data_IF_781502627086
#
_entry.id   IF_781502627086
#
_cell.length_a   1.000
_cell.length_b   1.000
_cell.length_c   1.000
_cell.angle_alpha   90.00
_cell.angle_beta   90.00
_cell.angle_gamma   90.00
#
_symmetry.space_group_name_H-M   'P 1'
#
loop_
_entity.id
_entity.type
_entity.pdbx_description
1 polymer ?
#
# COMPACT_ATOMS: atom_id res chain seq x y z
N UNK A 1 -20.88 -6.15 -0.74
CA UNK A 1 -20.40 -5.25 -0.15
C UNK A 1 -19.99 -3.77 0.05
N UNK A 2 -20.44 -2.77 -1.30
CA UNK A 2 -20.92 -1.52 -1.21
C UNK A 2 -22.05 -0.96 -0.36
N UNK A 3 -23.64 -2.31 -0.36
CA UNK A 3 -24.69 -1.66 0.09
C UNK A 3 -24.43 -2.03 1.90
N UNK A 4 -23.87 -3.22 1.95
CA UNK A 4 -23.12 -3.16 3.65
C UNK A 4 -22.14 -2.42 3.97
N UNK A 5 -22.20 -0.84 3.07
CA UNK A 5 -21.24 0.32 3.77
C UNK A 5 -19.63 -0.07 3.79
N UNK A 6 -19.47 -1.41 3.21
CA UNK A 6 -17.82 -1.67 2.93
C UNK A 6 -17.45 -0.64 2.30
N UNK A 7 -16.04 0.43 2.18
CA UNK A 7 -15.31 1.67 1.78
C UNK A 7 -14.25 0.69 0.65
N UNK A 8 -13.54 -0.46 1.25
CA UNK A 8 -13.04 -0.88 0.21
C UNK A 8 -12.46 -2.19 0.15
N UNK A 9 -11.77 -2.92 -0.59
CA UNK A 9 -11.99 -4.54 -1.10
C UNK A 9 -10.38 -4.93 -1.18
N UNK A 10 -9.99 -5.83 -0.56
CA UNK A 10 -8.65 -6.75 -0.04
C UNK A 10 -8.89 -7.47 -1.31
N UNK A 11 -7.29 -7.36 -2.03
CA UNK A 11 -7.31 -8.42 -3.38
C UNK A 11 -6.00 -9.23 -2.43
N UNK A 12 -6.24 -10.52 -3.00
CA UNK A 12 -4.55 -11.35 -2.46
C UNK A 12 -4.20 -11.83 -3.54
N UNK A 13 -4.17 -11.31 -4.92
CA UNK A 13 -3.29 -12.00 -6.49
C UNK A 13 -2.65 -13.30 -5.95
N UNK A 14 -1.29 -12.68 -5.01
CA UNK A 14 -0.36 -14.07 -5.39
C UNK A 14 -0.70 -15.29 -4.05
N UNK A 15 -2.08 -15.02 -3.68
CA UNK A 15 -2.55 -16.34 -2.54
C UNK A 15 -3.34 -16.54 -3.53
N UNK A 16 -4.85 -16.14 -3.90
CA UNK A 16 -5.61 -16.81 -4.70
C UNK A 16 -4.65 -17.01 -6.27
N UNK A 17 -3.52 -16.77 -6.41
CA UNK A 17 -3.26 -17.18 -7.93
C UNK A 17 -3.56 -16.59 -9.50
N UNK A 18 -3.81 -15.50 -9.47
CA UNK A 18 -4.16 -14.90 -10.09
C UNK A 18 -3.32 -13.61 -10.45
N UNK A 19 -3.12 -13.39 -11.58
CA UNK A 19 -2.48 -11.90 -11.84
C UNK A 19 -3.39 -10.67 -12.00
N UNK A 20 -3.35 -9.19 -11.41
CA UNK A 20 -3.92 -8.34 -11.97
C UNK A 20 -4.41 -7.73 -12.94
N UNK A 21 -3.17 -7.91 -13.65
CA UNK A 21 -3.28 -7.41 -15.12
C UNK A 21 -3.87 -8.17 -15.80
N UNK A 22 -4.02 -9.37 -15.98
CA UNK A 22 -5.11 -10.31 -16.67
C UNK A 22 -6.63 -9.61 -17.20
N UNK A 23 -7.33 -9.77 -17.84
CA UNK A 23 -8.35 -9.26 -17.94
C UNK A 23 -9.79 -9.53 -17.05
N UNK A 24 -9.42 -10.57 -15.68
CA UNK A 24 -10.64 -10.56 -14.95
C UNK A 24 -9.74 -9.99 -14.05
N UNK A 25 -8.49 -10.07 -13.62
CA UNK A 25 -8.04 -9.04 -12.92
C UNK A 25 -8.52 -7.48 -12.90
N UNK A 26 -8.24 -7.34 -14.08
CA UNK A 26 -8.36 -5.76 -14.79
C UNK A 26 -9.99 -5.48 -14.55
N UNK A 27 -11.18 -6.26 -14.73
CA UNK A 27 -12.36 -6.33 -15.05
C UNK A 27 -12.77 -6.11 -13.39
N UNK A 28 -12.06 -6.61 -12.44
CA UNK A 28 -12.88 -6.85 -10.81
C UNK A 28 -11.70 -4.85 -10.57
N UNK A 29 -10.78 -4.68 -10.92
CA UNK A 29 -10.33 -3.13 -10.90
C UNK A 29 -11.71 -2.09 -11.29
N UNK A 30 -11.71 -2.30 -12.57
CA UNK A 30 -12.77 -1.56 -12.86
C UNK A 30 -13.95 -1.52 -12.45
N UNK A 31 -14.82 -2.90 -11.72
CA UNK A 31 -15.81 -2.87 -11.13
C UNK A 31 -16.01 -2.48 -9.67
N UNK A 32 -14.58 -2.15 -8.74
CA UNK A 32 -14.25 -1.43 -7.68
C UNK A 32 -14.16 -0.32 -7.51
N UNK A 33 -13.73 0.21 -9.10
CA UNK A 33 -13.67 1.76 -9.22
C UNK A 33 -14.80 2.18 -9.62
N UNK A 34 -15.87 1.97 -10.37
CA UNK A 34 -17.33 2.46 -10.21
C UNK A 34 -17.89 2.33 -9.23
N UNK A 35 -17.85 1.68 -8.05
CA UNK A 35 -18.39 1.27 -6.82
C UNK A 35 -17.66 2.50 -5.62
N UNK A 36 -16.84 2.85 -6.56
CA UNK A 36 -15.90 4.02 -5.29
C UNK A 36 -15.47 3.29 -4.27
N UNK A 37 -14.87 2.12 -4.46
CA UNK A 37 -14.27 1.17 -3.50
C UNK A 37 -12.47 1.46 -3.58
N UNK A 38 -11.54 1.55 -2.85
CA UNK A 38 -10.47 1.57 -2.04
C UNK A 38 -9.77 -0.10 -2.58
N UNK A 39 -8.61 0.09 -3.34
CA UNK A 39 -8.25 -1.57 -3.38
C UNK A 39 -7.15 -1.75 -2.74
N UNK A 40 -6.90 -2.52 -1.46
CA UNK A 40 -5.64 -2.70 -0.87
C UNK A 40 -5.58 -4.06 -1.35
N UNK A 41 -3.97 -4.32 -1.72
CA UNK A 41 -3.58 -5.32 -2.23
C UNK A 41 -2.05 -5.26 -1.22
N UNK A 42 -1.74 -6.08 -0.53
CA UNK A 42 -0.50 -7.02 0.29
C UNK A 42 0.11 -7.75 -1.03
N UNK A 43 1.21 -6.68 -1.13
CA UNK A 43 2.49 -6.96 -1.60
C UNK A 43 3.34 -8.23 -1.17
N UNK A 44 3.43 -8.79 0.19
CA UNK A 44 3.47 -9.65 0.74
C UNK A 44 2.50 -10.22 1.71
N UNK A 45 2.39 -11.49 2.24
CA UNK A 45 1.32 -11.90 2.68
C UNK A 45 2.20 -12.71 3.97
N UNK A 46 2.89 -13.27 4.09
CA UNK A 46 3.42 -13.67 5.24
C UNK A 46 4.98 -13.20 5.51
N UNK A 47 5.62 -13.03 6.12
CA UNK A 47 7.22 -13.49 6.46
C UNK A 47 8.14 -14.35 5.90
N UNK A 48 8.95 -14.47 5.17
CA UNK A 48 9.18 -15.49 4.21
C UNK A 48 10.58 -16.41 5.37
N UNK A 49 10.74 -15.65 6.92
CA UNK A 49 11.36 -16.09 7.67
C UNK A 49 10.40 -17.23 8.67
N UNK A 50 9.03 -16.41 8.54
CA UNK A 50 8.42 -17.23 9.71
C UNK A 50 7.43 -18.24 8.68
N UNK A 51 7.73 -18.55 7.37
CA UNK A 51 6.94 -19.06 6.50
C UNK A 51 6.86 -20.89 6.55
N UNK A 52 5.90 -21.09 6.69
CA UNK A 52 5.75 -22.83 6.72
C UNK A 52 5.81 -23.01 4.95
N UNK A 53 6.85 -24.26 5.81
CA UNK A 53 7.31 -25.08 4.09
C UNK A 53 6.34 -25.67 3.23
N UNK A 54 4.98 -25.53 4.37
CA UNK A 54 3.67 -26.03 3.41
C UNK A 54 3.04 -24.84 2.09
N UNK A 55 3.35 -23.67 2.89
CA UNK A 55 2.94 -22.40 1.62
C UNK A 55 3.71 -21.83 1.09
N UNK A 56 3.91 -21.98 -0.45
CA UNK A 56 4.86 -20.81 -0.95
C UNK A 56 3.75 -20.39 -1.83
N UNK A 57 3.81 -18.55 -1.40
CA UNK A 57 3.52 -17.64 -1.90
C UNK A 57 4.93 -16.32 -2.12
N UNK A 58 4.29 -16.65 -3.35
CA UNK A 58 5.93 -15.44 -3.47
C UNK A 58 5.47 -13.58 -3.27
N UNK A 59 5.91 -13.07 -3.29
CA UNK A 59 5.76 -11.29 -3.22
C UNK A 59 5.20 -11.18 -3.99
N UNK A 60 4.19 -9.87 -4.31
CA UNK A 60 3.93 -9.70 -5.61
C UNK A 60 5.39 -8.52 -6.22
N UNK A 61 5.63 -8.79 -7.26
CA UNK A 61 6.43 -7.92 -8.13
C UNK A 61 5.78 -6.29 -8.10
N UNK A 62 6.76 -5.30 -7.74
CA UNK A 62 6.04 -3.72 -8.14
C UNK A 62 5.80 -3.63 -9.21
N UNK A 63 6.60 -3.84 -10.59
CA UNK A 63 6.00 -3.82 -11.94
C UNK A 63 4.78 -4.05 -12.29
N UNK A 64 4.41 -5.45 -11.64
CA UNK A 64 3.07 -5.79 -11.31
C UNK A 64 1.53 -4.92 -11.36
N UNK A 65 1.86 -4.48 -10.08
CA UNK A 65 1.53 -3.07 -9.96
C UNK A 65 1.74 -1.93 -9.98
N UNK A 66 2.75 -1.41 -10.74
CA UNK A 66 3.23 -0.05 -11.12
C UNK A 66 2.46 -0.16 -12.28
N UNK A 67 2.16 -1.06 -13.30
CA UNK A 67 1.26 -1.75 -15.01
C UNK A 67 -0.30 -1.61 -14.67
N UNK A 68 -0.62 -1.83 -13.65
CA UNK A 68 -2.12 -1.97 -12.85
C UNK A 68 -2.69 -0.40 -12.42
N UNK A 69 -1.56 0.15 -11.90
CA UNK A 69 -1.66 1.56 -11.43
C UNK A 69 -1.93 2.51 -12.39
N UNK A 70 -1.23 2.68 -13.59
CA UNK A 70 -0.71 3.34 -14.76
C UNK A 70 -2.03 2.62 -15.56
N UNK A 71 -2.14 1.30 -15.98
CA UNK A 71 -3.40 1.56 -16.89
C UNK A 71 -4.94 1.68 -16.20
N UNK A 72 -5.10 2.17 -15.02
CA UNK A 72 -6.09 2.29 -14.41
C UNK A 72 -5.90 3.98 -13.46
N UNK A 73 -5.87 4.92 -13.64
CA UNK A 73 -5.98 5.88 -13.58
C UNK A 73 -6.76 6.50 -12.45
N UNK A 74 -8.35 5.89 -12.98
CA UNK A 74 -9.39 6.64 -11.52
C UNK A 74 -9.49 5.50 -10.76
N UNK A 75 -8.95 4.63 -10.85
CA UNK A 75 -8.58 3.19 -9.48
C UNK A 75 -8.33 3.63 -8.50
N UNK A 76 -8.19 3.32 -7.24
CA UNK A 76 -7.49 3.73 -5.71
C UNK A 76 -6.63 2.58 -5.18
N UNK A 77 -5.59 2.68 -5.37
CA UNK A 77 -5.11 1.21 -5.04
C UNK A 77 -3.71 1.75 -3.44
N UNK A 78 -4.38 0.83 -2.30
CA UNK A 78 -3.48 1.06 -1.20
C UNK A 78 -2.67 0.21 -1.02
N UNK A 79 -1.40 -0.21 -1.07
CA UNK A 79 -0.51 -0.86 -1.31
C UNK A 79 0.04 -1.16 -0.03
N UNK A 80 0.11 -2.55 0.58
CA UNK A 80 0.26 -2.77 1.85
C UNK A 80 0.92 -3.77 2.22
N UNK A 81 2.39 -3.64 3.27
CA UNK A 81 3.15 -4.78 3.80
C UNK A 81 4.20 -4.73 2.58
N UNK A 82 5.00 -3.53 1.55
CA UNK A 82 5.67 -3.92 0.85
C UNK A 82 6.83 -2.81 1.10
N UNK A 83 8.26 -3.62 0.65
CA UNK A 83 9.35 -2.52 0.46
C UNK A 83 10.21 -2.29 -0.45
N UNK A 84 10.68 -1.51 -0.57
CA UNK A 84 11.99 -1.18 -1.77
C UNK A 84 11.02 -0.13 -2.77
N UNK A 85 10.25 -0.01 -2.69
CA UNK A 85 9.68 0.95 -3.70
C UNK A 85 10.51 1.90 -4.58
N UNK A 86 11.08 2.55 -3.34
CA UNK A 86 12.05 4.09 -3.57
C UNK A 86 12.73 3.06 -5.23
N UNK A 87 13.28 2.27 -5.30
CA UNK A 87 14.10 1.73 -6.67
C UNK A 87 13.09 1.44 -8.12
N UNK A 88 11.79 1.86 -7.70
CA UNK A 88 11.22 1.58 -8.75
C UNK A 88 10.32 2.95 -9.16
N UNK A 89 9.22 2.48 -10.30
CA UNK A 89 8.49 3.67 -10.50
C UNK A 89 7.47 4.07 -9.65
N UNK A 90 6.97 3.09 -8.71
CA UNK A 90 6.00 3.48 -7.44
C UNK A 90 6.65 4.67 -6.22
N UNK A 91 8.06 4.66 -6.35
CA UNK A 91 8.65 5.40 -5.47
C UNK A 91 9.23 6.93 -6.10
N UNK A 92 8.74 6.93 -7.29
CA UNK A 92 9.12 7.97 -8.14
C UNK A 92 8.25 9.16 -8.62
N UNK A 93 8.33 10.00 -8.00
CA UNK A 93 7.62 11.69 -8.45
C UNK A 93 7.15 11.42 -9.59
N UNK A 94 5.77 11.71 -10.20
CA UNK A 94 5.82 11.93 -11.83
C UNK A 94 6.03 10.76 -12.93
N UNK A 95 6.35 9.57 -12.05
CA UNK A 95 6.28 8.25 -12.96
C UNK A 95 5.09 7.43 -13.04
N UNK A 96 3.78 7.76 -12.66
CA UNK A 96 2.48 7.04 -12.17
C UNK A 96 1.25 7.82 -11.84
N UNK A 97 0.54 7.74 -12.27
CA UNK A 97 -1.03 8.55 -11.71
C UNK A 97 -0.95 8.62 -10.22
N UNK A 98 -1.41 9.57 -9.43
CA UNK A 98 -1.39 10.02 -8.20
C UNK A 98 -2.53 9.15 -7.16
N UNK A 99 -2.75 7.88 -7.92
CA UNK A 99 -3.97 6.86 -7.87
C UNK A 99 -3.28 5.87 -6.38
N UNK A 100 -2.57 5.90 -5.74
CA UNK A 100 -2.22 4.74 -5.15
C UNK A 100 -1.76 5.80 -3.74
N UNK A 101 -1.48 4.76 -2.39
CA UNK A 101 -1.07 5.11 -1.39
C UNK A 101 -0.26 3.96 -0.60
N UNK A 102 0.97 3.91 -0.28
CA UNK A 102 1.92 3.36 0.23
C UNK A 102 1.91 2.86 1.56
N UNK A 103 1.84 1.94 1.97
CA UNK A 103 1.49 1.12 3.83
C UNK A 103 2.86 1.67 4.49
N UNK A 104 3.41 2.06 5.01
CA UNK A 104 4.49 2.25 6.03
C UNK A 104 5.58 0.87 7.11
N UNK A 105 4.16 -0.01 7.11
CA UNK A 105 4.33 -1.04 8.46
C UNK A 105 5.43 -1.84 8.39
N UNK A 106 6.26 -1.90 6.72
CA UNK A 106 7.64 -3.02 6.53
C UNK A 106 8.62 -2.01 6.52
N UNK A 107 8.51 -1.08 6.33
CA UNK A 107 9.55 0.20 5.98
C UNK A 107 10.43 0.48 7.31
N UNK A 108 11.61 1.27 7.11
CA UNK A 108 12.22 1.68 8.16
C UNK A 108 12.25 3.31 8.51
N UNK A 109 12.58 3.82 9.47
CA UNK A 109 12.38 5.26 9.76
C UNK A 109 14.44 5.50 9.78
N UNK A 110 15.06 4.53 10.46
CA UNK A 110 16.54 4.76 10.57
C UNK A 110 17.57 4.44 9.95
N UNK A 111 17.62 3.03 9.58
CA UNK A 111 18.77 2.12 8.85
C UNK A 111 18.48 2.61 7.61
N UNK A 112 17.72 2.01 7.11
CA UNK A 112 17.71 2.54 5.05
C UNK A 112 16.94 3.58 5.04
N UNK A 113 16.11 3.83 5.92
CA UNK A 113 15.49 5.47 5.98
C UNK A 113 14.30 5.83 4.64
N UNK A 114 13.73 4.26 4.59
CA UNK A 114 13.14 4.08 3.47
C UNK A 114 11.96 5.11 3.28
N UNK A 115 11.09 6.00 4.17
CA UNK A 115 10.29 6.45 5.01
C UNK A 115 10.69 8.13 4.29
N UNK A 116 11.96 8.15 5.04
CA UNK A 116 12.47 9.39 4.51
C UNK A 116 12.66 9.65 3.11
N UNK A 117 13.46 8.81 2.77
CA UNK A 117 13.64 8.65 1.09
C UNK A 117 12.23 8.93 0.15
N UNK A 118 11.28 8.14 0.87
CA UNK A 118 10.04 8.30 0.24
C UNK A 118 9.10 9.53 0.32
N UNK A 119 9.32 10.21 1.61
CA UNK A 119 8.58 11.50 1.93
C UNK A 119 9.71 12.49 0.55
N UNK A 120 10.84 12.58 0.42
CA UNK A 120 11.13 13.23 -0.39
C UNK A 120 11.04 13.34 -1.71
N UNK A 121 11.13 12.13 -2.37
CA UNK A 121 10.43 11.13 -3.70
C UNK A 121 9.11 11.96 -4.08
N UNK A 122 8.26 11.39 -3.26
CA UNK A 122 6.96 11.43 -2.91
C UNK A 122 6.34 12.52 -3.07
N UNK A 123 6.41 13.13 -1.50
CA UNK A 123 5.70 13.59 -0.74
C UNK A 123 5.21 12.30 0.26
N UNK A 124 5.10 13.70 1.39
CA UNK A 124 4.29 12.66 2.48
C UNK A 124 2.44 12.10 2.37
N UNK A 125 2.11 12.50 1.47
CA UNK A 125 0.71 12.98 0.72
C UNK A 125 -0.05 10.99 0.04
N UNK A 126 1.33 10.93 -0.26
CA UNK A 126 1.28 9.15 -0.65
C UNK A 126 1.85 8.11 0.16
N UNK A 127 1.78 8.54 1.71
CA UNK A 127 2.03 7.42 2.57
C UNK A 127 1.27 7.10 3.51
N UNK A 128 0.84 6.18 4.40
CA UNK A 128 0.15 5.71 5.32
C UNK A 128 0.54 5.00 5.84
N UNK A 129 0.11 5.40 7.52
CA UNK A 129 0.62 4.46 8.41
C UNK A 129 -0.41 2.85 8.25
N UNK A 130 0.79 2.13 8.56
CA UNK A 130 0.33 0.36 8.64
C UNK A 130 0.70 0.07 10.04
N UNK A 131 -0.08 -0.73 11.03
CA UNK A 131 0.72 -1.15 11.97
C UNK A 131 0.44 -2.80 11.84
N UNK A 132 0.20 -3.39 10.84
CA UNK A 132 0.37 -5.10 10.72
C UNK A 132 -0.63 -5.57 11.38
N UNK A 133 -1.17 -5.14 11.87
CA UNK A 133 -2.33 -5.76 13.30
C UNK A 133 -3.02 -7.25 12.51
N UNK A 134 -3.54 -8.18 12.84
CA UNK A 134 -3.12 -8.75 14.18
C UNK A 134 -1.86 -9.24 14.32
N UNK A 135 -0.88 -9.16 13.15
CA UNK A 135 0.36 -10.10 13.36
C UNK A 135 1.66 -9.48 13.84
N UNK A 136 1.51 -8.10 14.16
CA UNK A 136 2.24 -7.53 14.58
C UNK A 136 2.15 -6.46 15.52
N UNK A 137 2.88 -6.49 16.85
CA UNK A 137 2.08 -5.28 17.41
C UNK A 137 2.68 -4.15 17.17
N UNK A 138 1.46 -2.56 17.32
CA UNK A 138 1.56 -1.33 16.90
C UNK A 138 2.28 -0.62 17.25
N UNK A 139 2.77 -1.03 18.25
CA UNK A 139 4.34 -0.13 19.21
C UNK A 139 4.89 0.45 18.17
N UNK A 140 5.67 -0.94 17.75
CA UNK A 140 6.83 -0.87 16.40
C UNK A 140 6.26 -0.17 15.56
N UNK A 141 5.33 0.09 14.74
CA UNK A 141 4.66 1.04 14.18
C UNK A 141 4.90 2.77 14.51
N UNK A 142 4.22 2.72 15.58
CA UNK A 142 4.13 4.00 15.86
C UNK A 142 5.58 4.18 16.46
N UNK A 143 6.51 3.99 16.96
CA UNK A 143 7.52 4.31 17.26
C UNK A 143 8.78 4.98 16.24
N UNK A 144 8.40 3.90 14.81
CA UNK A 144 8.92 4.07 13.71
C UNK A 144 8.37 4.86 13.41
N UNK A 145 7.11 5.88 13.54
CA UNK A 145 6.59 7.35 12.65
C UNK A 145 6.96 8.41 13.90
N UNK A 146 7.05 8.00 15.51
CA UNK A 146 7.59 9.24 15.98
C UNK A 146 9.37 9.16 16.03
N UNK A 147 10.06 8.54 15.92
CA UNK A 147 11.65 8.70 15.11
C UNK A 147 11.56 9.05 14.29
N UNK A 148 10.96 9.23 12.95
CA UNK A 148 10.89 9.46 11.70
C UNK A 148 11.77 11.04 11.85
N UNK A 149 12.69 11.20 11.18
CA UNK A 149 13.10 12.60 10.44
C UNK A 149 12.20 13.45 9.85
N UNK A 150 10.83 14.07 9.95
CA UNK A 150 10.54 14.56 9.14
C UNK A 150 9.33 15.65 9.73
N UNK A 151 8.98 16.47 9.38
CA UNK A 151 8.06 17.68 9.37
C UNK A 151 6.82 16.74 10.53
N UNK A 152 6.24 17.25 11.48
CA UNK A 152 4.80 17.22 12.55
C UNK A 152 4.25 17.01 11.01
N UNK A 153 3.49 18.11 10.68
CA UNK A 153 2.66 18.12 9.36
C UNK A 153 2.38 16.81 8.51
N UNK A 154 3.79 16.28 8.19
CA UNK A 154 3.39 15.03 7.56
C UNK A 154 3.65 13.80 7.89
N UNK A 155 3.78 13.68 9.29
CA UNK A 155 4.14 12.39 10.31
C UNK A 155 2.11 12.46 10.26
N UNK A 156 1.66 13.64 11.04
CA UNK A 156 0.35 13.79 10.75
C UNK A 156 -0.56 13.29 9.50
N UNK A 157 0.11 13.46 8.36
CA UNK A 157 -0.64 12.91 7.01
C UNK A 157 -1.14 11.90 7.40
N UNK A 158 0.30 11.11 7.56
CA UNK A 158 0.76 9.47 7.20
C UNK A 158 -0.05 8.65 8.17
N UNK A 159 0.14 8.99 9.40
CA UNK A 159 -0.46 8.82 10.32
C UNK A 159 -1.99 8.41 10.40
N UNK A 160 -2.71 9.61 9.92
CA UNK A 160 -4.24 9.70 9.55
C UNK A 160 -4.69 10.40 8.44
N UNK A 161 -4.71 11.81 7.90
CA UNK A 161 -5.23 12.29 7.37
C UNK A 161 -5.64 11.55 5.78
N UNK A 162 -4.26 11.54 5.20
CA UNK A 162 -4.26 10.43 3.77
C UNK A 162 -4.79 9.76 3.91
N UNK A 163 -5.17 8.18 5.00
CA UNK A 163 -6.24 6.81 4.80
C UNK A 163 -8.03 7.89 4.98
N UNK A 164 -7.94 8.84 5.41
CA UNK A 164 -9.26 9.32 5.85
C UNK A 164 -9.93 9.78 4.81
N UNK A 165 -9.02 10.51 4.31
CA UNK A 165 -9.52 11.59 2.88
C UNK A 165 -9.45 10.52 2.19
N UNK A 166 -8.83 9.45 2.02
CA UNK A 166 -9.18 7.99 0.68
C UNK A 166 -10.43 6.96 1.24
N UNK A 167 -10.65 6.97 2.39
CA UNK A 167 -11.80 6.63 2.67
C UNK A 167 -13.34 7.22 3.13
N UNK A 168 -12.84 8.74 2.95
CA UNK A 168 -14.07 9.32 3.22
C UNK A 168 -14.60 9.60 4.87
N UNK A 169 -13.59 9.57 5.49
CA UNK A 169 -13.87 9.15 6.87
C UNK A 169 -13.92 10.55 7.72
N UNK A 170 -15.43 11.17 7.40
CA UNK A 170 -15.51 12.24 8.22
C UNK A 170 -15.83 12.81 9.46
#
# INVERSE_FOLDING_TARGET
CRDAGFRGLRLYPKWHRYALDDPNGLALVDAATELGMVLSIPMRVEDVRNRSWLIDVPEGPTSEIAAVVAARPKARFHLLNGAGFINGPLGRKDALPPNYLIDVSRMDSVLTNEIGLLIKSLGADRLVFGSGMPFNYPDLALLKLEVLDAPEADKQKIAWENAAGWLKLG
#
